data_IF_434625389540
#
_entry.id   IF_434625389540
#
_cell.length_a   1.000
_cell.length_b   1.000
_cell.length_c   1.000
_cell.angle_alpha   90.00
_cell.angle_beta   90.00
_cell.angle_gamma   90.00
#
_symmetry.space_group_name_H-M   'P 1'
#
loop_
_entity.id
_entity.type
_entity.pdbx_description
1 polymer ?
#
# COMPACT_ATOMS: atom_id res chain seq x y z
N UNK A 1 26.38 32.68 20.85
CA UNK A 1 25.29 32.74 21.86
C UNK A 1 24.49 34.13 21.81
N UNK A 2 23.16 33.65 21.42
CA UNK A 2 22.31 35.42 21.69
C UNK A 2 20.67 34.77 21.48
N UNK A 3 20.32 35.17 22.97
CA UNK A 3 18.71 35.28 23.28
C UNK A 3 17.83 34.09 22.98
N UNK A 4 18.48 33.40 24.14
CA UNK A 4 16.89 32.28 24.63
C UNK A 4 15.61 33.09 24.97
N UNK A 5 15.09 34.19 24.34
CA UNK A 5 13.62 34.05 24.48
C UNK A 5 13.16 32.86 24.87
N UNK A 6 12.42 32.93 26.18
CA UNK A 6 11.77 31.32 26.07
C UNK A 6 10.65 31.39 25.09
N UNK A 7 10.50 30.83 23.88
CA UNK A 7 10.13 30.49 23.14
C UNK A 7 8.83 29.54 23.81
N UNK A 8 7.19 30.45 23.56
CA UNK A 8 6.23 30.19 24.24
C UNK A 8 5.71 28.91 22.97
N UNK A 9 5.85 29.30 21.44
CA UNK A 9 5.33 28.76 20.54
C UNK A 9 6.57 28.22 19.15
N UNK A 10 6.24 27.67 18.82
CA UNK A 10 7.27 27.24 17.70
C UNK A 10 6.88 28.80 16.41
N UNK A 11 8.37 29.15 16.11
CA UNK A 11 8.01 30.26 14.81
C UNK A 11 6.91 29.98 13.63
N UNK A 12 6.48 31.03 13.02
CA UNK A 12 5.95 30.76 12.02
C UNK A 12 6.31 29.94 10.74
N UNK A 13 5.62 28.95 10.27
CA UNK A 13 6.23 28.25 8.92
C UNK A 13 6.98 29.22 7.79
N UNK A 14 6.35 30.73 7.79
CA UNK A 14 7.14 31.21 6.77
C UNK A 14 8.84 32.19 7.51
N UNK A 15 8.51 32.36 8.57
CA UNK A 15 9.59 32.68 9.18
C UNK A 15 10.59 31.98 9.23
N UNK A 16 10.50 30.47 9.59
CA UNK A 16 11.56 28.90 9.56
C UNK A 16 11.67 29.00 8.05
N UNK A 17 11.13 29.69 6.88
CA UNK A 17 11.55 29.18 5.78
C UNK A 17 12.69 30.08 5.07
N UNK A 18 12.42 31.65 5.54
CA UNK A 18 13.30 32.06 5.58
C UNK A 18 14.31 32.33 6.10
N UNK A 19 14.57 31.90 7.46
CA UNK A 19 16.04 31.83 7.99
C UNK A 19 16.54 30.09 7.14
N UNK A 20 15.78 29.20 6.61
CA UNK A 20 16.34 27.98 6.29
C UNK A 20 16.98 28.37 4.96
N UNK A 21 16.34 29.49 3.88
CA UNK A 21 16.47 30.29 2.87
C UNK A 21 17.62 31.02 3.11
N UNK A 22 17.85 31.47 4.01
CA UNK A 22 19.49 32.51 4.62
C UNK A 22 20.46 31.46 5.21
N UNK A 23 20.08 31.22 5.33
CA UNK A 23 21.48 29.75 5.72
C UNK A 23 21.90 29.05 4.22
N UNK A 24 20.78 28.45 3.60
CA UNK A 24 20.84 27.47 2.29
C UNK A 24 21.66 28.35 1.39
N UNK A 25 21.40 30.07 1.28
CA UNK A 25 22.64 30.85 0.68
C UNK A 25 23.93 31.17 0.87
N UNK A 26 23.76 31.21 2.75
CA UNK A 26 25.13 31.35 2.81
C UNK A 26 26.16 30.29 2.74
N UNK A 27 25.68 28.93 2.84
CA UNK A 27 26.25 27.98 2.60
C UNK A 27 25.97 26.85 1.24
N UNK A 28 25.47 27.47 0.18
CA UNK A 28 24.92 26.90 -0.99
C UNK A 28 26.13 26.16 -1.75
N UNK A 29 27.28 26.60 -2.03
CA UNK A 29 28.95 25.88 -2.34
C UNK A 29 28.62 24.43 -1.75
N UNK A 30 28.76 24.43 -0.45
CA UNK A 30 28.78 23.15 0.79
C UNK A 30 27.78 22.23 0.61
N UNK A 31 26.61 22.77 0.24
CA UNK A 31 25.35 22.38 0.14
C UNK A 31 25.13 21.32 -0.91
N UNK A 32 25.32 22.09 -2.32
CA UNK A 32 25.30 21.80 -3.67
C UNK A 32 26.12 21.05 -4.04
N UNK A 33 27.69 20.63 -3.14
CA UNK A 33 28.56 20.13 -3.47
C UNK A 33 28.70 18.88 -2.70
N UNK A 34 27.82 18.69 -1.74
CA UNK A 34 27.47 17.39 -1.45
C UNK A 34 26.75 16.71 -2.51
N UNK A 35 25.48 17.39 -3.09
CA UNK A 35 24.25 17.05 -3.43
C UNK A 35 24.81 16.48 -5.02
N UNK A 36 25.80 17.35 -5.55
CA UNK A 36 26.24 16.90 -6.64
C UNK A 36 27.32 15.70 -6.92
N UNK A 37 28.23 15.60 -5.74
CA UNK A 37 29.13 14.14 -5.32
C UNK A 37 28.13 12.85 -5.40
N UNK A 38 27.02 12.98 -4.27
CA UNK A 38 26.19 11.68 -4.36
C UNK A 38 25.24 11.92 -5.72
N UNK A 39 24.47 12.75 -6.26
CA UNK A 39 24.65 12.10 -7.71
C UNK A 39 25.66 11.64 -8.96
N UNK A 40 26.77 12.40 -9.57
CA UNK A 40 27.33 12.25 -10.08
C UNK A 40 27.96 11.40 -9.95
N UNK A 41 28.75 10.28 -8.83
CA UNK A 41 29.19 9.24 -8.49
C UNK A 41 28.46 8.06 -9.19
N UNK A 42 26.88 7.72 -8.81
CA UNK A 42 26.21 6.43 -9.01
C UNK A 42 26.49 6.79 -10.64
N UNK A 43 25.59 8.13 -11.22
CA UNK A 43 25.85 8.45 -13.05
C UNK A 43 27.02 7.93 -13.71
N UNK A 44 28.76 8.45 -12.83
CA UNK A 44 29.37 8.24 -13.72
C UNK A 44 30.00 6.34 -13.47
N UNK A 45 29.40 6.14 -12.59
CA UNK A 45 29.44 4.12 -12.57
C UNK A 45 28.63 3.46 -13.61
N UNK A 46 27.57 4.17 -13.62
CA UNK A 46 26.13 3.92 -14.28
C UNK A 46 26.96 3.55 -15.71
N UNK A 47 27.73 4.60 -16.03
CA UNK A 47 28.22 5.04 -17.48
C UNK A 47 29.16 4.35 -17.78
N UNK A 48 30.42 4.49 -16.92
CA UNK A 48 31.58 3.62 -17.13
C UNK A 48 31.01 1.67 -17.19
N UNK A 49 29.83 1.21 -16.29
CA UNK A 49 29.43 -0.10 -16.61
C UNK A 49 28.95 -0.65 -17.96
N UNK A 50 28.33 1.08 -18.46
CA UNK A 50 27.60 0.20 -20.23
C UNK A 50 28.54 0.51 -21.15
N UNK A 51 29.86 1.49 -20.75
CA UNK A 51 30.88 1.34 -21.32
C UNK A 51 31.90 -0.16 -21.93
N UNK A 52 32.03 -0.33 -20.41
CA UNK A 52 32.61 -1.93 -20.01
C UNK A 52 31.73 -2.84 -20.73
N UNK A 53 30.47 -2.66 -20.51
CA UNK A 53 29.58 -3.83 -21.21
C UNK A 53 29.37 -3.79 -22.67
N UNK A 54 29.31 -2.73 -23.18
CA UNK A 54 29.38 -2.52 -24.76
C UNK A 54 30.77 -2.77 -25.41
N UNK A 55 32.00 -3.01 -24.44
CA UNK A 55 33.51 -3.11 -25.48
C UNK A 55 33.45 -4.36 -24.96
N UNK A 56 33.10 -5.27 -23.75
CA UNK A 56 32.70 -6.83 -23.87
C UNK A 56 32.35 -7.89 -24.41
N UNK A 57 31.09 -7.06 -25.63
CA UNK A 57 29.88 -7.70 -26.37
C UNK A 57 29.19 -8.13 -25.89
N UNK A 58 28.32 -7.66 -24.11
CA UNK A 58 27.24 -8.07 -23.48
C UNK A 58 26.28 -8.02 -24.17
N UNK A 59 25.62 -9.02 -24.51
CA UNK A 59 24.58 -9.02 -25.03
C UNK A 59 23.52 -8.95 -23.79
N UNK A 60 22.52 -8.21 -23.85
CA UNK A 60 21.22 -8.08 -22.99
C UNK A 60 20.42 -9.79 -23.21
N UNK A 61 20.29 -10.42 -22.26
CA UNK A 61 19.35 -11.56 -22.37
C UNK A 61 17.93 -11.37 -23.12
N UNK A 62 17.74 -12.00 -23.69
CA UNK A 62 15.93 -11.84 -24.27
C UNK A 62 15.10 -11.93 -22.69
N UNK A 63 14.13 -10.57 -23.29
CA UNK A 63 12.87 -10.42 -21.67
C UNK A 63 12.36 -11.28 -21.43
N UNK A 64 12.71 -11.09 -19.74
CA UNK A 64 12.10 -12.64 -19.27
C UNK A 64 12.77 -13.64 -19.11
N UNK A 65 13.70 -13.62 -19.30
CA UNK A 65 15.00 -14.62 -18.50
C UNK A 65 15.58 -14.40 -17.51
N UNK A 66 15.51 -15.36 -16.79
CA UNK A 66 16.21 -15.16 -15.14
C UNK A 66 17.77 -16.32 -15.15
N UNK A 67 18.58 -14.80 -15.59
CA UNK A 67 20.16 -14.73 -15.23
C UNK A 67 20.50 -14.46 -13.71
N UNK A 68 21.04 -15.13 -12.88
CA UNK A 68 21.68 -14.92 -12.12
C UNK A 68 22.85 -13.95 -11.89
N UNK A 69 23.46 -14.22 -12.93
CA UNK A 69 24.57 -13.30 -12.71
C UNK A 69 24.20 -11.75 -13.01
N UNK A 70 23.24 -11.74 -13.69
CA UNK A 70 22.90 -10.36 -14.02
C UNK A 70 22.25 -9.63 -12.59
N UNK A 71 21.17 -10.64 -12.33
CA UNK A 71 20.67 -10.09 -10.92
C UNK A 71 21.95 -9.85 -9.97
N UNK A 72 22.76 -10.68 -9.83
CA UNK A 72 23.38 -10.21 -8.63
C UNK A 72 24.43 -9.13 -9.13
N UNK A 73 24.43 -8.76 -10.39
CA UNK A 73 25.27 -7.78 -10.63
C UNK A 73 24.48 -6.61 -10.74
N UNK A 74 23.36 -6.65 -10.87
CA UNK A 74 22.16 -5.18 -10.54
C UNK A 74 21.97 -5.10 -9.24
N UNK A 75 22.28 -5.90 -8.47
CA UNK A 75 21.92 -6.02 -6.92
C UNK A 75 23.18 -5.00 -6.39
N UNK A 76 24.18 -5.66 -6.85
CA UNK A 76 25.81 -4.78 -6.27
C UNK A 76 25.72 -3.63 -6.41
N UNK A 77 25.40 -3.32 -8.07
CA UNK A 77 25.29 -1.56 -8.44
C UNK A 77 24.20 -1.46 -7.58
N UNK A 78 22.90 -1.75 -7.68
CA UNK A 78 22.26 -0.88 -7.12
C UNK A 78 22.54 -0.88 -5.34
N UNK A 79 23.44 -1.79 -4.57
CA UNK A 79 23.46 -1.43 -3.42
C UNK A 79 24.59 -0.71 -2.80
N UNK A 80 25.29 -0.23 -4.18
CA UNK A 80 26.71 0.61 -3.54
C UNK A 80 25.85 2.04 -4.11
N UNK A 81 24.98 2.25 -5.11
CA UNK A 81 24.50 3.85 -5.41
C UNK A 81 23.31 3.69 -4.64
N UNK A 82 22.68 2.75 -3.49
CA UNK A 82 22.19 3.64 -2.06
C UNK A 82 22.67 3.66 -1.13
N UNK A 83 24.01 2.87 -0.98
CA UNK A 83 25.20 3.61 -0.12
C UNK A 83 25.42 4.77 -0.25
N UNK A 84 26.32 5.08 -1.44
CA UNK A 84 26.41 6.82 -1.65
C UNK A 84 25.49 7.54 -2.12
N UNK A 85 23.80 7.26 -2.08
CA UNK A 85 23.06 8.45 -2.03
C UNK A 85 22.76 8.29 -0.45
N UNK A 86 22.55 6.80 0.21
CA UNK A 86 22.29 7.30 1.98
C UNK A 86 24.23 8.25 2.32
N UNK A 87 24.90 7.93 2.00
CA UNK A 87 26.04 8.72 2.48
C UNK A 87 26.02 10.12 2.53
N UNK A 88 25.78 10.68 0.73
CA UNK A 88 24.84 12.39 1.19
C UNK A 88 24.18 13.08 1.14
N UNK A 89 23.24 11.99 1.72
CA UNK A 89 21.70 12.52 2.64
C UNK A 89 22.70 12.49 3.96
N UNK A 90 23.26 11.94 4.59
CA UNK A 90 23.71 11.77 5.78
C UNK A 90 24.58 12.95 6.20
N UNK A 91 25.77 13.10 5.01
CA UNK A 91 26.64 14.28 5.05
C UNK A 91 25.64 15.70 5.26
N UNK A 92 25.08 15.67 4.14
CA UNK A 92 24.23 16.88 3.86
C UNK A 92 23.58 17.28 5.81
N UNK A 93 22.84 16.60 6.34
CA UNK A 93 21.98 16.91 7.83
C UNK A 93 23.39 17.06 8.58
N UNK A 94 24.68 16.27 8.48
CA UNK A 94 25.61 16.56 8.92
C UNK A 94 25.89 18.76 8.89
N UNK A 95 26.55 18.86 7.27
CA UNK A 95 26.54 19.96 6.97
C UNK A 95 25.55 21.30 7.69
N UNK A 96 24.10 20.31 7.90
CA UNK A 96 23.10 21.07 8.37
C UNK A 96 23.21 21.54 9.52
N UNK A 97 23.38 20.70 10.38
CA UNK A 97 23.33 20.51 11.99
C UNK A 97 24.39 21.28 12.67
N UNK A 98 25.73 21.35 11.70
CA UNK A 98 27.10 22.27 12.48
C UNK A 98 27.13 23.33 11.17
N UNK A 99 26.31 23.78 10.88
CA UNK A 99 26.36 25.11 10.22
C UNK A 99 27.05 26.33 10.67
N UNK A 100 27.04 26.74 12.03
CA UNK A 100 27.60 27.36 12.54
C UNK A 100 28.76 26.80 12.80
N UNK A 101 29.41 25.84 12.63
CA UNK A 101 31.11 25.55 12.50
C UNK A 101 31.07 25.79 11.27
N UNK A 102 30.71 25.88 10.16
CA UNK A 102 30.64 26.19 9.22
C UNK A 102 31.77 24.66 8.04
N UNK A 103 31.38 23.44 9.27
CA UNK A 103 31.86 22.22 8.31
C UNK A 103 32.24 22.47 6.94
N UNK A 104 33.36 21.73 5.86
CA UNK A 104 33.25 21.50 4.41
C UNK A 104 32.30 20.18 3.71
N UNK A 105 32.73 20.32 2.91
CA UNK A 105 31.82 19.10 2.02
C UNK A 105 32.69 17.51 2.74
N UNK A 106 34.15 17.54 2.73
CA UNK A 106 34.86 16.44 2.95
C UNK A 106 34.69 16.28 4.67
N UNK A 107 34.22 16.69 5.10
CA UNK A 107 33.95 16.56 6.75
C UNK A 107 32.93 15.94 6.98
N UNK A 108 31.82 16.64 6.04
CA UNK A 108 30.57 15.82 6.28
C UNK A 108 30.49 14.75 6.29
N UNK A 109 31.11 14.34 5.16
CA UNK A 109 31.36 13.01 4.51
C UNK A 109 32.04 11.76 5.31
N UNK A 110 32.88 12.31 6.36
CA UNK A 110 33.57 12.24 6.90
C UNK A 110 32.62 11.49 8.41
N UNK A 111 32.22 12.47 8.66
CA UNK A 111 31.34 12.66 10.34
C UNK A 111 29.84 11.45 9.76
N UNK A 112 29.60 11.41 8.31
CA UNK A 112 28.42 10.83 7.76
C UNK A 112 28.68 9.41 7.89
N UNK A 113 29.70 8.84 7.51
CA UNK A 113 30.15 7.55 6.94
C UNK A 113 29.73 6.37 7.94
N UNK A 114 29.69 7.21 9.73
CA UNK A 114 29.45 5.75 10.48
C UNK A 114 28.24 6.17 11.33
N UNK A 115 27.38 6.91 10.33
CA UNK A 115 25.93 6.55 10.92
C UNK A 115 24.85 5.61 9.47
N UNK A 116 25.66 5.50 8.60
CA UNK A 116 24.17 4.94 7.89
C UNK A 116 23.81 3.94 8.18
N UNK A 117 24.75 2.40 8.72
CA UNK A 117 24.04 1.30 9.56
C UNK A 117 22.93 1.41 10.07
N UNK A 118 22.74 2.95 11.26
CA UNK A 118 22.25 3.42 12.38
C UNK A 118 20.95 4.37 11.74
N UNK A 119 21.29 4.78 10.25
CA UNK A 119 20.44 5.33 9.46
C UNK A 119 19.47 4.29 8.99
N UNK A 120 20.21 3.63 8.32
CA UNK A 120 19.41 2.55 7.55
C UNK A 120 18.30 1.47 8.72
N UNK A 121 18.98 1.57 9.98
CA UNK A 121 17.86 0.85 10.71
C UNK A 121 16.66 1.70 11.64
N UNK A 122 17.24 2.84 11.49
CA UNK A 122 15.81 4.12 11.91
C UNK A 122 14.93 3.67 10.73
N UNK A 123 15.39 3.85 9.63
CA UNK A 123 14.57 4.03 8.32
C UNK A 123 13.98 2.91 8.04
N UNK A 124 14.03 1.37 8.49
CA UNK A 124 13.93 0.48 8.26
C UNK A 124 12.48 0.37 9.16
N UNK A 125 12.63 0.60 10.33
CA UNK A 125 11.74 0.42 11.60
C UNK A 125 10.76 1.82 11.39
N UNK A 126 11.34 2.69 10.24
CA UNK A 126 9.96 3.36 10.40
C UNK A 126 8.96 2.98 9.29
N UNK A 127 9.64 2.55 8.18
CA UNK A 127 8.83 2.05 6.97
C UNK A 127 8.02 1.22 7.56
N UNK A 128 8.48 -0.19 8.34
CA UNK A 128 7.45 -0.97 8.41
C UNK A 128 6.54 -0.64 9.85
N UNK A 129 6.65 0.36 10.34
CA UNK A 129 5.54 1.30 11.46
C UNK A 129 4.77 1.80 10.45
N UNK A 130 5.13 2.77 9.43
CA UNK A 130 4.32 3.52 8.44
C UNK A 130 3.48 2.32 7.37
N UNK A 131 4.06 1.20 7.18
CA UNK A 131 3.26 0.37 6.13
C UNK A 131 1.96 -0.51 7.38
N UNK A 132 2.34 -0.53 7.90
CA UNK A 132 1.64 -0.83 9.54
C UNK A 132 0.64 -0.02 9.97
N UNK A 133 0.73 1.61 10.06
CA UNK A 133 -0.10 2.14 10.28
C UNK A 133 -1.10 2.48 9.33
N UNK A 134 -0.49 2.29 7.41
CA UNK A 134 -1.00 3.07 6.94
C UNK A 134 -2.15 1.19 6.42
N UNK A 135 -2.28 0.64 7.11
CA UNK A 135 -3.81 0.06 7.28
C UNK A 135 -4.75 0.63 7.10
N UNK A 136 -4.34 2.22 7.89
CA UNK A 136 -5.39 3.10 8.15
C UNK A 136 -5.16 3.91 7.58
N UNK A 137 -5.78 4.99 7.01
CA UNK A 137 -5.05 6.09 6.29
C UNK A 137 -4.70 7.15 7.52
N UNK A 138 -5.51 7.27 8.68
CA UNK A 138 -5.20 8.34 9.27
C UNK A 138 -4.28 7.98 10.31
N UNK A 139 -4.30 6.37 11.33
CA UNK A 139 -2.80 6.50 12.01
C UNK A 139 -1.83 6.57 11.10
N UNK A 140 -1.47 6.27 10.35
CA UNK A 140 -0.37 6.16 8.83
C UNK A 140 -0.10 8.01 9.21
N UNK A 141 -0.85 8.68 8.84
CA UNK A 141 -0.46 9.86 8.66
C UNK A 141 0.22 10.50 9.90
N UNK A 142 -0.45 10.09 10.91
CA UNK A 142 -0.10 10.64 12.54
C UNK A 142 1.39 10.12 12.75
N UNK A 143 1.30 8.70 12.88
CA UNK A 143 3.18 8.25 12.73
C UNK A 143 4.02 8.63 11.95
N UNK A 144 3.72 9.33 10.20
CA UNK A 144 4.38 9.69 10.13
C UNK A 144 4.88 11.22 10.48
N UNK A 145 4.40 12.14 11.23
CA UNK A 145 4.19 13.50 11.63
C UNK A 145 5.03 13.06 13.06
N UNK A 146 4.73 12.25 13.77
CA UNK A 146 5.49 11.64 15.21
C UNK A 146 6.86 11.59 14.67
N UNK A 147 6.93 10.62 14.03
CA UNK A 147 8.28 10.49 13.18
C UNK A 147 9.16 11.11 12.54
N UNK A 148 9.00 12.11 11.90
CA UNK A 148 9.35 12.72 10.56
C UNK A 148 10.93 13.45 11.29
N UNK A 149 11.10 13.38 12.57
CA UNK A 149 12.21 13.54 13.11
C UNK A 149 13.12 12.96 13.99
N UNK A 150 12.86 11.61 13.24
CA UNK A 150 13.95 10.58 13.98
C UNK A 150 15.19 10.56 13.73
N UNK A 151 15.44 10.59 12.09
CA UNK A 151 16.80 11.04 11.39
C UNK A 151 17.61 12.60 12.22
N UNK A 152 16.99 13.54 12.66
CA UNK A 152 17.46 14.27 13.68
C UNK A 152 17.98 14.01 14.75
N UNK A 153 16.80 13.18 15.22
CA UNK A 153 17.16 12.74 16.91
C UNK A 153 19.07 11.89 16.88
N UNK A 154 18.83 10.80 15.90
CA UNK A 154 19.79 10.19 15.42
C UNK A 154 21.16 10.93 14.86
N UNK A 155 21.06 11.82 14.60
CA UNK A 155 22.53 12.67 13.87
C UNK A 155 22.63 13.87 14.61
N UNK A 156 21.56 14.05 15.74
CA UNK A 156 22.23 15.65 16.64
C UNK A 156 22.44 14.92 18.14
N UNK A 157 21.73 13.80 18.39
CA UNK A 157 21.60 13.54 19.88
C UNK A 157 22.10 11.94 20.09
N UNK A 158 22.60 11.18 18.83
CA UNK A 158 23.17 9.83 18.73
C UNK A 158 21.98 8.87 19.16
N UNK A 159 21.14 9.24 19.21
CA UNK A 159 19.95 7.97 19.70
C UNK A 159 19.72 7.32 19.11
N UNK A 160 19.68 6.01 18.77
CA UNK A 160 19.64 4.88 17.30
C UNK A 160 18.44 4.52 17.95
N UNK A 161 18.05 3.54 16.96
CA UNK A 161 16.86 2.68 16.27
C UNK A 161 15.52 3.04 16.95
N UNK A 162 14.65 2.10 17.68
CA UNK A 162 13.51 2.80 17.87
C UNK A 162 13.35 3.97 18.72
N UNK A 163 14.61 3.88 19.96
CA UNK A 163 14.37 4.96 21.06
C UNK A 163 14.57 6.42 20.26
N UNK A 164 15.40 6.70 18.85
CA UNK A 164 15.04 7.36 17.94
C UNK A 164 13.71 8.27 17.72
N UNK A 165 13.12 7.08 17.22
CA UNK A 165 11.65 7.67 16.70
C UNK A 165 10.93 7.44 18.03
N UNK A 166 10.66 6.85 19.06
CA UNK A 166 9.99 7.41 20.29
C UNK A 166 10.45 8.47 20.82
N UNK A 167 11.67 9.13 21.14
CA UNK A 167 12.28 10.69 21.20
C UNK A 167 11.06 11.77 20.65
N UNK A 168 11.42 11.51 18.94
CA UNK A 168 10.96 11.97 17.49
C UNK A 168 9.81 12.37 18.28
N UNK A 169 8.69 11.01 18.63
CA UNK A 169 7.00 11.40 19.14
C UNK A 169 7.29 12.60 20.21
N UNK A 170 7.76 12.26 20.79
CA UNK A 170 7.95 12.74 22.22
C UNK A 170 8.27 14.23 21.85
N UNK A 171 9.00 15.02 20.90
CA UNK A 171 9.12 16.52 20.46
C UNK A 171 7.83 16.65 19.39
N UNK A 172 7.42 15.84 19.11
CA UNK A 172 5.85 16.42 18.29
C UNK A 172 4.63 16.10 19.18
N UNK A 173 4.61 15.38 20.60
CA UNK A 173 3.40 15.01 21.24
C UNK A 173 3.20 16.54 21.94
N UNK A 174 1.96 16.84 21.58
CA UNK A 174 1.05 18.06 21.90
C UNK A 174 1.27 19.39 21.11
N UNK A 175 1.83 19.23 20.25
CA UNK A 175 2.44 19.94 19.13
C UNK A 175 2.00 19.31 17.87
N UNK A 176 1.74 18.37 17.62
CA UNK A 176 1.28 17.65 16.36
C UNK A 176 0.53 18.27 15.10
N UNK A 177 -0.44 18.96 15.41
CA UNK A 177 -1.19 19.72 14.33
C UNK A 177 0.28 20.98 13.98
N UNK A 178 0.43 21.74 14.70
CA UNK A 178 1.70 23.02 14.45
C UNK A 178 2.73 22.10 13.52
N UNK A 179 3.33 20.77 13.76
CA UNK A 179 4.32 20.40 13.05
C UNK A 179 3.62 19.68 11.47
N UNK A 180 2.36 19.48 11.69
CA UNK A 180 1.86 18.94 10.61
C UNK A 180 1.52 20.27 9.27
N UNK A 181 1.18 21.19 10.18
CA UNK A 181 1.07 22.39 9.20
C UNK A 181 2.34 23.00 8.82
N UNK A 182 3.44 22.91 9.14
CA UNK A 182 4.36 23.12 9.27
C UNK A 182 5.31 22.23 7.63
N UNK A 183 5.62 20.68 8.18
CA UNK A 183 5.60 19.73 6.99
C UNK A 183 4.56 20.23 5.55
N UNK A 184 3.44 20.34 5.29
CA UNK A 184 2.56 20.32 4.73
C UNK A 184 2.59 21.63 3.81
N UNK A 185 3.48 23.04 4.34
CA UNK A 185 3.72 24.36 4.10
C UNK A 185 4.81 23.85 3.37
N UNK A 186 5.92 23.08 3.62
CA UNK A 186 6.97 23.10 3.05
C UNK A 186 6.63 22.43 1.71
N UNK A 187 5.78 20.97 1.46
CA UNK A 187 5.54 20.27 0.68
C UNK A 187 4.66 21.19 -0.79
N UNK A 188 3.83 22.12 -0.22
CA UNK A 188 3.05 22.27 -1.08
C UNK A 188 3.95 23.66 -1.43
N UNK A 189 4.96 24.46 -0.91
CA UNK A 189 5.69 25.42 -1.40
C UNK A 189 6.62 24.53 -2.35
N UNK A 190 7.13 23.58 -2.53
CA UNK A 190 8.28 22.61 -3.11
C UNK A 190 7.48 21.93 -4.06
N UNK A 191 6.30 21.85 -4.16
CA UNK A 191 5.75 21.24 -5.18
C UNK A 191 5.06 22.43 -6.24
N UNK A 192 4.99 23.53 -5.45
CA UNK A 192 4.64 25.18 -6.56
C UNK A 192 5.99 25.16 -7.67
N UNK A 193 7.10 25.36 -6.64
CA UNK A 193 8.53 25.31 -7.06
C UNK A 193 8.82 24.32 -8.22
N UNK A 194 8.82 22.93 -7.61
CA UNK A 194 8.91 21.74 -9.05
C UNK A 194 7.97 21.84 -10.45
N UNK A 195 6.54 22.17 -10.03
CA UNK A 195 5.91 22.57 -11.48
C UNK A 195 6.61 23.93 -12.02
N UNK A 196 6.38 24.96 -11.43
CA UNK A 196 7.38 25.99 -11.91
C UNK A 196 8.45 25.70 -13.19
N UNK A 197 9.51 24.96 -12.27
CA UNK A 197 10.76 25.07 -12.39
C UNK A 197 10.75 23.62 -13.53
N UNK A 198 9.43 22.86 -13.58
CA UNK A 198 9.49 21.77 -14.77
C UNK A 198 8.68 22.15 -15.62
N UNK A 199 8.25 23.31 -16.22
CA UNK A 199 7.63 24.29 -17.20
C UNK A 199 8.48 23.91 -18.45
N UNK A 200 9.66 24.13 -18.40
CA UNK A 200 10.79 24.53 -19.42
C UNK A 200 10.77 22.66 -20.00
N UNK A 201 11.14 21.49 -19.15
CA UNK A 201 11.07 20.32 -18.89
C UNK A 201 9.79 19.68 -20.44
N UNK A 202 8.88 20.61 -19.81
CA UNK A 202 7.44 20.37 -20.48
C UNK A 202 7.61 20.49 -22.28
N UNK A 203 7.96 21.63 -22.18
CA UNK A 203 8.23 22.53 -23.63
C UNK A 203 9.25 21.74 -24.38
N UNK A 204 10.51 21.28 -23.88
CA UNK A 204 11.65 20.38 -24.24
C UNK A 204 10.77 18.88 -24.94
N UNK A 205 10.27 18.15 -24.02
CA UNK A 205 9.25 17.34 -24.39
C UNK A 205 8.21 17.32 -25.64
N UNK A 206 7.42 18.02 -25.50
CA UNK A 206 6.78 18.87 -27.46
C UNK A 206 7.29 19.27 -28.59
N UNK A 207 8.08 19.39 -27.99
CA UNK A 207 9.43 19.70 -29.15
C UNK A 207 10.47 18.45 -29.58
N UNK A 208 9.81 17.04 -28.82
CA UNK A 208 10.38 16.26 -28.79
C UNK A 208 12.25 16.08 -28.93
N UNK A 209 12.75 16.84 -27.92
CA UNK A 209 14.23 16.77 -27.80
C UNK A 209 14.37 15.99 -26.61
N UNK A 210 15.37 14.88 -27.19
CA UNK A 210 15.76 13.84 -26.36
C UNK A 210 16.29 14.02 -25.22
N UNK A 211 16.61 13.97 -23.58
CA UNK A 211 16.91 13.76 -22.66
C UNK A 211 17.09 15.58 -21.98
N UNK A 212 16.43 16.18 -22.47
CA UNK A 212 16.62 17.66 -21.76
C UNK A 212 15.77 17.71 -21.13
N UNK A 213 14.49 17.18 -20.96
CA UNK A 213 13.39 17.21 -20.01
C UNK A 213 13.97 16.49 -18.40
N UNK A 214 14.95 15.10 -19.09
CA UNK A 214 15.46 14.34 -18.23
C UNK A 214 16.40 15.32 -17.34
N UNK A 215 17.15 16.06 -17.60
CA UNK A 215 18.08 16.17 -17.09
C UNK A 215 17.73 18.04 -16.26
N UNK A 216 16.67 18.54 -16.79
CA UNK A 216 16.22 19.39 -15.69
C UNK A 216 15.42 18.85 -14.53
N UNK A 217 14.56 17.92 -14.85
CA UNK A 217 14.02 16.88 -13.64
C UNK A 217 14.93 16.31 -12.69
N UNK A 218 16.29 16.24 -12.94
CA UNK A 218 17.19 15.46 -12.17
C UNK A 218 18.05 16.85 -11.59
N UNK A 219 18.21 17.84 -12.32
CA UNK A 219 18.85 19.18 -11.35
C UNK A 219 17.72 19.65 -10.27
N UNK A 220 16.52 19.63 -10.24
CA UNK A 220 15.94 20.18 -9.20
C UNK A 220 15.67 20.03 -7.72
N UNK A 221 15.96 18.63 -7.20
CA UNK A 221 16.25 17.73 -5.97
C UNK A 221 17.47 18.83 -5.94
N UNK A 222 18.38 18.29 -6.81
CA UNK A 222 19.34 18.78 -6.18
C UNK A 222 19.74 20.38 -5.41
N UNK A 223 18.70 21.09 -5.86
CA UNK A 223 18.89 22.57 -5.43
C UNK A 223 17.49 22.65 -4.26
N UNK A 224 16.44 21.52 -4.09
CA UNK A 224 15.10 21.83 -3.13
C UNK A 224 15.59 20.99 -2.01
N UNK A 225 16.25 19.89 -2.08
CA UNK A 225 16.55 19.08 -1.25
C UNK A 225 17.21 19.45 -0.01
N UNK A 226 18.21 20.00 0.08
CA UNK A 226 19.34 20.80 1.02
C UNK A 226 17.76 22.26 1.82
N UNK A 227 16.94 22.63 0.98
CA UNK A 227 16.68 23.64 1.85
C UNK A 227 15.24 22.88 2.36
N UNK A 228 14.83 21.96 1.72
CA UNK A 228 13.63 20.94 2.31
C UNK A 228 13.79 20.49 3.90
N UNK A 229 15.39 19.86 3.73
CA UNK A 229 15.95 19.33 4.90
C UNK A 229 16.63 20.03 5.91
N UNK A 230 16.72 21.58 5.56
CA UNK A 230 17.59 22.75 6.19
C UNK A 230 16.15 23.09 7.25
N UNK A 231 15.12 23.08 6.46
CA UNK A 231 13.91 23.79 6.90
C UNK A 231 13.28 22.36 7.96
N UNK A 232 13.07 21.68 7.67
CA UNK A 232 12.84 20.29 8.63
C UNK A 232 13.67 20.30 9.70
N UNK A 233 15.23 20.42 9.60
CA UNK A 233 16.25 20.41 11.09
C UNK A 233 15.35 21.51 11.65
N UNK A 234 15.47 22.83 11.15
CA UNK A 234 15.29 24.35 11.90
C UNK A 234 13.37 24.16 12.72
N UNK A 235 12.83 23.36 12.25
CA UNK A 235 11.62 22.60 12.44
C UNK A 235 11.74 21.73 14.14
N UNK A 236 12.78 20.81 13.92
CA UNK A 236 13.87 19.88 14.72
C UNK A 236 13.93 20.62 15.96
N UNK A 237 14.80 21.72 16.05
CA UNK A 237 15.74 22.20 16.66
C UNK A 237 14.91 23.62 17.62
N UNK A 238 13.76 23.64 16.88
CA UNK A 238 13.08 24.52 17.79
C UNK A 238 12.16 23.82 18.60
N UNK A 239 11.68 22.80 18.06
CA UNK A 239 10.70 21.43 18.93
C UNK A 239 11.75 21.34 20.30
N UNK A 240 13.15 21.19 19.58
CA UNK A 240 13.94 20.79 20.95
C UNK A 240 14.29 21.63 21.98
N UNK A 241 14.32 22.95 21.00
CA UNK A 241 14.59 24.44 22.14
C UNK A 241 13.02 24.59 22.83
N UNK A 242 12.24 23.98 22.60
CA UNK A 242 10.85 24.35 23.29
C UNK A 242 10.67 23.20 24.54
N UNK A 243 11.09 21.92 23.96
CA UNK A 243 10.90 21.31 25.01
C UNK A 243 11.77 20.86 26.32
N UNK A 244 13.16 21.54 25.95
CA UNK A 244 14.24 21.67 26.74
C UNK A 244 14.83 19.82 26.62
N UNK A 245 15.87 20.32 27.59
CA UNK A 245 16.32 18.64 28.17
C UNK A 245 15.73 17.46 28.81
N UNK A 246 15.25 17.12 28.61
CA UNK A 246 14.39 15.73 29.40
C UNK A 246 15.09 14.13 29.32
N UNK A 247 15.07 13.99 30.32
CA UNK A 247 15.69 11.95 30.57
C UNK A 247 14.55 11.63 29.51
N UNK A 248 15.24 10.73 28.49
CA UNK A 248 14.21 10.14 27.98
C UNK A 248 14.42 8.34 28.08
N UNK A 249 13.80 7.87 28.75
CA UNK A 249 14.16 6.20 28.78
C UNK A 249 12.78 5.60 28.41
N UNK A 250 12.07 5.03 27.02
CA UNK A 250 11.42 4.27 26.91
C UNK A 250 10.72 3.55 27.37
N UNK A 251 9.36 3.37 27.51
CA UNK A 251 8.78 2.34 28.60
C UNK A 251 8.49 0.92 27.62
N UNK A 252 9.25 -0.11 28.26
CA UNK A 252 8.87 -1.52 27.26
C UNK A 252 7.73 -2.09 26.45
N UNK A 253 7.07 -1.89 27.40
CA UNK A 253 4.90 -1.99 26.63
C UNK A 253 5.16 -0.95 25.15
N UNK A 254 6.04 0.43 25.64
CA UNK A 254 5.35 1.14 24.22
C UNK A 254 6.56 0.95 23.01
N UNK A 255 7.59 0.56 23.80
CA UNK A 255 8.09 -0.04 22.52
C UNK A 255 7.99 -1.19 22.00
N UNK A 256 7.24 -2.57 22.26
CA UNK A 256 6.56 -3.27 22.04
C UNK A 256 5.62 -2.91 21.32
N UNK A 257 4.77 -2.32 21.76
CA UNK A 257 3.83 -2.19 20.67
C UNK A 257 4.22 -1.27 19.15
N UNK A 258 4.91 -0.25 19.11
CA UNK A 258 5.48 0.14 17.57
C UNK A 258 6.29 -0.69 17.09
N UNK A 259 6.42 -1.48 17.81
CA UNK A 259 7.17 -3.35 17.00
C UNK A 259 6.51 -3.97 16.43
N UNK A 260 5.26 -4.72 17.24
CA UNK A 260 4.10 -5.33 16.77
C UNK A 260 3.49 -4.77 15.68
N UNK A 261 3.10 -3.45 15.41
CA UNK A 261 2.99 -2.50 14.68
C UNK A 261 3.25 -2.68 13.31
N UNK A 262 4.81 -2.90 13.69
CA UNK A 262 5.88 -2.66 12.24
C UNK A 262 5.91 -4.56 12.17
N UNK A 263 5.63 -5.21 12.51
CA UNK A 263 5.17 -6.62 12.21
C UNK A 263 4.18 -7.01 11.25
N UNK A 264 3.15 -6.40 11.60
CA UNK A 264 2.23 -6.19 10.90
C UNK A 264 1.97 -5.77 9.52
N UNK A 265 2.73 -4.51 9.54
CA UNK A 265 3.32 -4.36 8.29
C UNK A 265 4.04 -5.23 7.42
N UNK A 266 5.00 -5.49 8.17
CA UNK A 266 6.13 -6.42 7.64
C UNK A 266 5.47 -7.72 6.83
N UNK A 267 4.07 -8.46 7.65
CA UNK A 267 3.12 -9.35 7.37
C UNK A 267 2.61 -8.66 5.59
N UNK A 268 1.81 -7.20 6.05
CA UNK A 268 1.00 -6.99 4.54
C UNK A 268 2.03 -7.04 3.56
N UNK A 269 3.54 -6.59 3.59
CA UNK A 269 4.63 -6.48 2.10
C UNK A 269 4.27 -7.63 1.57
N UNK A 270 4.20 -8.48 2.54
CA UNK A 270 4.74 -10.02 2.15
C UNK A 270 3.09 -10.94 1.58
N UNK A 271 2.11 -10.81 2.37
CA UNK A 271 0.92 -11.23 1.51
C UNK A 271 0.13 -10.53 0.70
N UNK A 272 0.23 -9.14 0.39
CA UNK A 272 -0.06 -8.79 -0.83
C UNK A 272 0.03 -9.00 -1.95
N UNK A 273 1.49 -9.05 -1.83
CA UNK A 273 2.40 -9.52 -3.38
C UNK A 273 1.70 -10.82 -3.96
N UNK A 274 2.36 -12.16 -2.70
CA UNK A 274 1.58 -13.31 -2.99
C UNK A 274 0.19 -13.77 -3.05
N UNK A 275 -1.15 -12.70 -2.71
CA UNK A 275 -2.11 -12.57 -3.13
C UNK A 275 -2.27 -12.44 -4.17
N UNK A 276 -2.34 -11.35 -4.77
CA UNK A 276 -2.11 -11.09 -6.27
C UNK A 276 -1.43 -11.53 -7.06
N UNK A 277 -0.24 -12.65 -6.90
CA UNK A 277 0.42 -13.23 -7.77
C UNK A 277 -0.19 -14.82 -7.46
N UNK A 278 -1.15 -15.00 -6.43
CA UNK A 278 -2.43 -16.11 -6.28
C UNK A 278 -3.19 -15.69 -7.10
N UNK A 279 -3.95 -14.58 -7.12
CA UNK A 279 -5.12 -14.51 -7.98
C UNK A 279 -4.97 -14.17 -9.64
N UNK A 280 -3.11 -13.86 -9.91
CA UNK A 280 -2.98 -13.77 -11.80
C UNK A 280 -2.97 -14.83 -11.94
N UNK A 281 -2.61 -15.85 -10.84
CA UNK A 281 -2.04 -17.09 -11.48
C UNK A 281 -3.64 -17.94 -11.62
N UNK A 282 -4.58 -17.57 -10.59
CA UNK A 282 -6.17 -18.72 -10.80
C UNK A 282 -6.32 -17.75 -12.06
N UNK A 283 -6.81 -16.48 -12.48
CA UNK A 283 -7.10 -15.83 -13.25
C UNK A 283 -6.35 -16.17 -15.14
N UNK A 284 -5.26 -16.78 -14.88
CA UNK A 284 -4.68 -17.42 -16.32
C UNK A 284 -4.90 -18.92 -16.06
N UNK A 285 -4.95 -19.34 -15.43
CA UNK A 285 -5.74 -20.85 -15.41
C UNK A 285 -7.37 -21.19 -15.65
N UNK A 286 -8.15 -19.92 -15.23
CA UNK A 286 -9.23 -19.93 -16.02
C UNK A 286 -9.55 -19.11 -17.06
N UNK A 287 -8.28 -18.44 -17.92
CA UNK A 287 -8.39 -18.12 -19.00
C UNK A 287 -8.17 -19.29 -19.80
N UNK A 288 -7.18 -20.28 -19.48
CA UNK A 288 -6.22 -21.52 -20.11
C UNK A 288 -7.49 -22.15 -20.76
N UNK A 289 -8.35 -22.75 -19.10
CA UNK A 289 -9.39 -23.65 -19.00
C UNK A 289 -10.80 -23.08 -20.07
N UNK A 290 -10.60 -22.20 -20.54
CA UNK A 290 -12.16 -21.37 -21.37
C UNK A 290 -11.35 -21.78 -22.83
N UNK A 291 -10.32 -21.36 -23.05
CA UNK A 291 -10.39 -21.47 -24.10
C UNK A 291 -9.47 -22.75 -24.75
N UNK A 292 -9.26 -23.97 -23.85
CA UNK A 292 -9.45 -25.33 -24.19
C UNK A 292 -10.62 -25.76 -24.26
N UNK A 293 -11.71 -25.66 -23.75
CA UNK A 293 -13.03 -25.80 -24.06
C UNK A 293 -13.56 -25.42 -25.56
N UNK A 294 -12.87 -24.18 -25.89
CA UNK A 294 -13.38 -23.82 -27.80
C UNK A 294 -12.61 -24.58 -28.25
N UNK A 295 -12.00 -25.33 -27.94
CA UNK A 295 -10.86 -26.43 -29.09
C UNK A 295 -11.18 -27.88 -29.61
N UNK A 296 -12.09 -28.75 -28.92
CA UNK A 296 -12.21 -29.73 -29.13
C UNK A 296 -13.30 -29.95 -30.61
N UNK A 297 -12.76 -30.14 -31.35
CA UNK A 297 -13.67 -30.73 -32.53
C UNK A 297 -14.67 -31.83 -32.29
N UNK A 298 -15.99 -31.06 -32.67
CA UNK A 298 -17.16 -31.76 -33.13
C UNK A 298 -16.97 -32.96 -34.09
N UNK A 299 -16.40 -34.38 -33.52
CA UNK A 299 -16.08 -35.41 -35.23
C UNK A 299 -17.69 -35.85 -35.21
N UNK A 300 -18.09 -35.94 -36.70
CA UNK A 300 -18.91 -35.66 -37.84
C UNK A 300 -18.74 -37.26 -37.93
N UNK A 301 -20.26 -37.98 -38.19
CA UNK A 301 -19.54 -39.25 -38.15
C UNK A 301 -19.98 -39.25 -39.71
N UNK A 302 -19.02 -40.11 -40.36
CA UNK A 302 -19.62 -40.81 -41.70
C UNK A 302 -18.47 -42.08 -42.09
N UNK A 303 -18.96 -43.21 -42.48
CA UNK A 303 -18.75 -44.30 -42.82
C UNK A 303 -19.77 -45.19 -43.70
N UNK A 304 -20.05 -45.85 -45.00
CA UNK A 304 -18.18 -46.84 -45.32
C UNK A 304 -17.84 -46.68 -46.94
N UNK A 305 -16.80 -47.53 -47.40
CA UNK A 305 -16.50 -47.83 -48.59
C UNK A 305 -15.09 -48.95 -48.17
N UNK A 306 -15.39 -49.70 -48.47
CA UNK A 306 -14.12 -51.41 -48.00
C UNK A 306 -13.18 -51.37 -49.57
N UNK A 307 -12.05 -51.44 -49.51
CA UNK A 307 -11.47 -52.74 -49.81
C UNK A 307 -9.98 -52.78 -49.18
N UNK A 308 -9.48 -54.20 -48.24
CA UNK A 308 -8.89 -54.86 -48.39
C UNK A 308 -7.41 -54.56 -48.81
N UNK A 309 -6.27 -54.80 -48.25
CA UNK A 309 -5.83 -56.27 -46.92
C UNK A 309 -4.15 -56.15 -46.99
N UNK A 310 -4.29 -57.20 -45.98
CA UNK A 310 -2.65 -57.56 -45.56
C UNK A 310 -1.82 -57.04 -44.07
N UNK A 311 -2.13 -57.76 -42.64
CA UNK A 311 -1.59 -58.37 -42.14
C UNK A 311 -0.39 -58.18 -41.68
N UNK A 312 0.18 -58.14 -40.68
CA UNK A 312 1.19 -58.81 -39.58
C UNK A 312 1.11 -58.41 -38.35
N UNK A 313 0.99 -59.58 -37.27
CA UNK A 313 1.23 -59.18 -35.83
C UNK A 313 2.16 -59.37 -35.45
N UNK A 314 2.69 -59.84 -34.00
CA UNK A 314 2.97 -58.45 -33.41
C UNK A 314 4.10 -59.01 -32.53
N UNK A 315 4.00 -58.07 -31.48
CA UNK A 315 5.60 -57.97 -30.34
C UNK A 315 5.47 -57.79 -29.19
N UNK A 316 5.33 -58.21 -28.07
CA UNK A 316 5.42 -58.47 -26.88
C UNK A 316 6.22 -57.46 -26.19
N UNK A 317 5.66 -56.56 -25.03
CA UNK A 317 6.54 -56.81 -23.91
C UNK A 317 5.71 -57.01 -22.58
N UNK A 318 5.82 -57.80 -22.23
CA UNK A 318 5.21 -57.80 -20.96
C UNK A 318 6.05 -57.28 -19.84
N UNK A 319 5.85 -56.46 -18.80
CA UNK A 319 6.45 -56.32 -17.68
C UNK A 319 5.22 -55.71 -16.24
N UNK A 320 5.04 -56.72 -15.58
CA UNK A 320 5.02 -56.69 -14.00
C UNK A 320 3.35 -56.35 -13.37
N UNK A 321 2.85 -56.93 -12.67
CA UNK A 321 1.50 -57.37 -11.74
C UNK A 321 2.06 -56.19 -10.19
N UNK A 322 1.66 -54.98 -10.36
CA UNK A 322 1.76 -54.46 -8.77
C UNK A 322 0.40 -54.29 -8.60
N UNK A 323 -0.35 -54.81 -7.42
CA UNK A 323 -1.98 -55.04 -6.88
C UNK A 323 -1.85 -53.48 -6.50
N UNK A 324 -2.73 -52.82 -7.19
CA UNK A 324 -2.98 -51.29 -6.42
C UNK A 324 -4.05 -51.27 -5.95
N UNK A 325 -4.08 -51.37 -4.65
CA UNK A 325 -5.17 -51.04 -3.67
C UNK A 325 -5.89 -49.86 -4.16
N UNK A 326 -6.84 -50.15 -5.32
CA UNK A 326 -7.79 -48.82 -5.86
C UNK A 326 -8.62 -48.42 -4.43
N UNK A 327 -8.84 -47.25 -3.74
CA UNK A 327 -9.55 -47.11 -3.30
C UNK A 327 -11.18 -46.60 -3.77
N UNK A 328 -11.80 -47.52 -3.80
CA UNK A 328 -13.46 -47.28 -4.80
C UNK A 328 -14.22 -46.28 -3.68
N UNK A 329 -14.35 -45.03 -3.79
CA UNK A 329 -15.12 -43.85 -3.53
C UNK A 329 -16.49 -43.83 -3.99
N UNK A 330 -17.21 -44.77 -4.55
CA UNK A 330 -18.16 -45.31 -5.32
C UNK A 330 -19.31 -45.28 -3.84
N UNK A 331 -20.37 -44.17 -3.63
CA UNK A 331 -21.13 -44.55 -2.45
C UNK A 331 -21.13 -44.59 -0.88
N UNK A 332 -19.70 -44.08 -1.02
CA UNK A 332 -19.73 -43.55 0.60
C UNK A 332 -19.92 -41.82 0.84
N UNK A 333 -20.12 -41.51 1.66
CA UNK A 333 -21.01 -40.16 1.94
C UNK A 333 -19.52 -39.18 2.04
N UNK A 334 -18.92 -38.19 1.26
CA UNK A 334 -18.13 -37.22 0.90
C UNK A 334 -17.36 -36.85 2.78
N UNK A 335 -16.27 -37.22 2.93
CA UNK A 335 -15.60 -36.98 4.24
C UNK A 335 -15.24 -35.18 4.69
N UNK A 336 -15.60 -34.17 3.28
CA UNK A 336 -15.10 -32.80 3.36
C UNK A 336 -16.42 -32.00 3.42
N UNK A 337 -17.93 -32.90 3.50
CA UNK A 337 -19.03 -32.05 3.43
C UNK A 337 -19.74 -31.75 5.14
N UNK A 338 -19.52 -31.06 5.25
CA UNK A 338 -19.56 -30.47 6.90
C UNK A 338 -20.82 -31.46 7.47
N UNK A 339 -20.68 -31.77 8.58
CA UNK A 339 -22.53 -32.40 9.46
C UNK A 339 -22.89 -31.32 9.71
N UNK A 340 -22.95 -29.86 9.27
CA UNK A 340 -23.45 -29.07 9.58
C UNK A 340 -24.00 -28.16 8.05
N UNK A 341 -24.39 -29.08 7.28
CA UNK A 341 -25.12 -27.82 6.29
C UNK A 341 -26.76 -27.88 6.87
N UNK A 342 -27.06 -26.99 7.26
CA UNK A 342 -28.45 -26.59 7.53
C UNK A 342 -28.87 -26.99 5.69
N UNK A 343 -29.69 -27.71 5.92
CA UNK A 343 -30.68 -28.60 4.71
C UNK A 343 -31.22 -26.81 4.36
N UNK A 344 -30.85 -25.66 3.98
CA UNK A 344 -31.68 -24.53 3.54
C UNK A 344 -32.23 -25.50 1.77
N UNK A 345 -33.54 -26.10 2.51
CA UNK A 345 -34.02 -26.07 0.99
C UNK A 345 -33.72 -24.98 -0.24
N UNK A 346 -33.21 -25.19 -1.15
CA UNK A 346 -32.98 -24.26 -1.75
C UNK A 346 -34.63 -23.63 -2.67
N UNK A 347 -34.66 -22.63 -2.46
CA UNK A 347 -36.27 -22.39 -2.40
C UNK A 347 -36.29 -21.64 -4.05
N UNK A 348 -37.05 -23.05 -5.48
CA UNK A 348 -36.66 -22.76 -6.27
C UNK A 348 -37.18 -20.99 -6.84
N UNK A 349 -36.31 -20.93 -7.28
CA UNK A 349 -36.50 -19.50 -8.23
C UNK A 349 -38.01 -19.66 -8.82
N UNK A 350 -38.56 -18.99 -8.70
CA UNK A 350 -40.20 -19.51 -9.14
C UNK A 350 -40.45 -17.95 -10.47
N UNK A 351 -40.42 -18.89 -11.50
CA UNK A 351 -40.24 -17.89 -12.63
C UNK A 351 -41.61 -17.12 -12.61
N UNK A 352 -41.09 -15.70 -12.50
CA UNK A 352 -42.92 -14.62 -12.58
C UNK A 352 -42.76 -14.08 -11.23
N UNK A 353 -42.08 -14.24 -10.35
CA UNK A 353 -42.12 -13.21 -9.36
C UNK A 353 -41.04 -12.13 -9.18
N UNK A 354 -41.83 -10.84 -8.18
CA UNK A 354 -41.10 -10.07 -8.46
C UNK A 354 -39.55 -10.01 -7.55
N UNK A 355 -39.01 -8.35 -8.33
CA UNK A 355 -37.18 -8.55 -8.57
C UNK A 355 -36.74 -8.78 -6.66
N UNK A 356 -37.46 -8.22 -5.85
CA UNK A 356 -37.38 -8.37 -4.33
C UNK A 356 -37.38 -9.51 -4.15
N UNK A 357 -38.09 -10.73 -4.39
CA UNK A 357 -37.83 -12.23 -3.66
C UNK A 357 -37.06 -12.65 -4.19
N UNK A 358 -36.17 -12.50 -4.91
CA UNK A 358 -35.22 -13.22 -5.54
C UNK A 358 -34.08 -13.66 -4.71
N UNK A 359 -33.43 -12.57 -3.60
CA UNK A 359 -32.82 -12.19 -3.04
C UNK A 359 -32.79 -12.75 -1.27
N UNK A 360 -32.17 -13.20 -0.31
CA UNK A 360 -32.05 -12.90 1.31
C UNK A 360 -32.61 -11.99 2.04
N UNK A 361 -33.33 -11.67 2.40
CA UNK A 361 -34.07 -10.64 3.45
C UNK A 361 -32.56 -9.83 4.27
N UNK A 362 -31.82 -10.41 4.47
CA UNK A 362 -30.43 -10.00 5.30
C UNK A 362 -29.54 -9.49 4.04
N UNK A 363 -29.81 -9.62 2.82
CA UNK A 363 -28.70 -9.33 1.63
C UNK A 363 -29.41 -7.26 1.35
N UNK A 364 -31.23 -7.39 1.61
CA UNK A 364 -31.33 -5.98 0.99
C UNK A 364 -30.88 -4.85 2.08
N UNK A 365 -30.40 -3.87 1.70
CA UNK A 365 -30.12 -2.43 2.68
C UNK A 365 -31.25 -1.54 2.35
N UNK A 366 -31.83 -1.14 3.37
CA UNK A 366 -32.21 0.19 3.77
C UNK A 366 -31.85 1.70 3.28
N UNK A 367 -32.33 2.01 2.66
CA UNK A 367 -32.01 3.25 2.10
C UNK A 367 -32.49 4.69 2.49
N UNK A 368 -33.41 4.66 2.06
CA UNK A 368 -34.29 5.49 2.67
C UNK A 368 -36.29 4.85 2.80
N UNK A 369 -36.81 6.11 3.71
CA UNK A 369 -37.49 6.28 3.96
C UNK A 369 -38.77 7.49 3.71
N UNK A 370 -39.73 7.24 3.12
CA UNK A 370 -40.28 8.13 3.18
C UNK A 370 -41.92 8.44 3.60
N UNK A 371 -43.11 9.02 3.75
CA UNK A 371 -44.41 8.74 4.24
C UNK A 371 -45.15 9.92 3.92
N UNK A 372 -46.41 9.76 4.17
CA UNK A 372 -47.44 10.81 3.41
C UNK A 372 -48.41 10.70 4.90
N UNK A 373 -49.77 11.29 4.89
CA UNK A 373 -50.07 11.37 6.41
C UNK A 373 -50.71 9.99 6.80
N UNK A 374 -51.01 9.05 6.08
CA UNK A 374 -51.59 7.99 6.48
C UNK A 374 -50.56 6.05 5.97
N UNK A 375 -49.54 6.80 5.13
CA UNK A 375 -48.44 5.62 4.92
C UNK A 375 -46.93 5.69 4.55
N UNK A 376 -46.19 4.96 4.96
CA UNK A 376 -44.83 4.58 5.19
C UNK A 376 -44.31 3.86 3.56
N UNK A 377 -43.29 4.37 2.88
CA UNK A 377 -42.62 3.83 1.82
C UNK A 377 -41.32 3.49 2.12
N UNK A 378 -40.92 2.58 2.26
CA UNK A 378 -39.18 2.07 2.40
C UNK A 378 -38.80 1.92 1.01
N UNK A 379 -37.29 2.21 0.91
CA UNK A 379 -36.56 2.51 -0.51
C UNK A 379 -35.66 1.32 -0.10
N UNK A 380 -35.17 0.44 -0.54
CA UNK A 380 -34.58 -1.16 -0.49
C UNK A 380 -33.63 -1.22 -2.00
N UNK A 381 -32.31 -0.96 -1.47
CA UNK A 381 -31.35 -1.49 -2.77
C UNK A 381 -30.95 -3.23 -2.63
N UNK A 382 -31.34 -3.44 -3.82
CA UNK A 382 -30.76 -4.95 -3.95
C UNK A 382 -29.32 -5.60 -4.05
N UNK A 383 -28.96 -6.26 -3.99
CA UNK A 383 -27.44 -6.86 -4.60
C UNK A 383 -27.08 -6.96 -5.77
N UNK A 384 -28.01 -6.31 -6.75
CA UNK A 384 -27.62 -5.94 -7.90
C UNK A 384 -27.24 -4.45 -7.88
N UNK A 385 -27.42 -3.68 -7.42
CA UNK A 385 -27.71 -1.75 -6.98
C UNK A 385 -29.00 -1.51 -7.65
N UNK A 386 -30.04 -2.23 -7.76
CA UNK A 386 -31.12 -2.14 -8.02
C UNK A 386 -32.00 -1.33 -6.66
N UNK A 387 -33.03 -0.40 -6.73
CA UNK A 387 -33.65 0.25 -5.89
C UNK A 387 -35.21 0.07 -6.19
N UNK A 388 -35.61 -0.72 -5.03
CA UNK A 388 -37.06 -0.72 -5.49
C UNK A 388 -38.10 -0.51 -4.07
N UNK A 389 -39.36 0.30 -3.97
CA UNK A 389 -39.98 0.55 -3.00
C UNK A 389 -40.97 -0.09 -2.32
N UNK A 390 -40.96 -0.54 -1.44
CA UNK A 390 -41.68 -1.49 -0.55
C UNK A 390 -42.70 -0.93 0.56
N UNK A 391 -44.07 -1.47 0.49
CA UNK A 391 -45.39 -0.89 1.27
C UNK A 391 -45.20 -1.60 2.68
N UNK A 392 -45.86 -1.34 3.71
CA UNK A 392 -46.63 -2.72 4.50
C UNK A 392 -47.34 -3.65 3.34
N UNK A 393 -47.10 -4.83 4.30
CA UNK A 393 -47.96 -5.78 3.61
C UNK A 393 -47.07 -6.78 2.43
N UNK A 394 -46.29 -5.75 1.50
CA UNK A 394 -45.50 -6.43 0.67
C UNK A 394 -44.77 -7.91 0.95
N UNK A 395 -44.48 -8.19 -0.29
CA UNK A 395 -43.77 -10.35 0.18
C UNK A 395 -42.33 -9.72 -0.54
N UNK A 396 -41.11 -10.08 0.15
CA UNK A 396 -39.63 -9.82 -0.33
C UNK A 396 -39.18 -10.98 0.43
N UNK A 397 -38.01 -11.16 -0.10
CA UNK A 397 -37.05 -12.50 0.25
C UNK A 397 -37.39 -14.02 0.22
N UNK A 398 -36.27 -14.28 -0.47
CA UNK A 398 -36.38 -16.24 -0.83
C UNK A 398 -37.59 -16.93 -0.09
N UNK A 399 -37.80 -16.42 1.05
CA UNK A 399 -38.59 -17.41 2.14
C UNK A 399 -40.29 -16.86 2.19
N UNK A 400 -40.32 -15.37 1.67
CA UNK A 400 -41.70 -14.53 1.06
C UNK A 400 -41.54 -14.23 1.90
N UNK A 401 -41.08 -13.66 3.11
CA UNK A 401 -41.31 -12.45 3.82
C UNK A 401 -41.98 -11.19 4.13
N UNK A 402 -42.55 -10.87 4.94
CA UNK A 402 -43.95 -10.39 4.38
C UNK A 402 -43.50 -8.41 5.96
N UNK A 403 -43.89 -7.73 4.86
CA UNK A 403 -43.22 -6.58 5.87
C UNK A 403 -44.46 -5.96 6.83
N UNK A 404 -44.12 -6.17 8.06
CA UNK A 404 -45.38 -5.93 8.72
C UNK A 404 -45.28 -4.51 9.40
N UNK A 405 -44.14 -3.57 9.58
CA UNK A 405 -44.23 -2.69 9.95
C UNK A 405 -43.24 -1.60 9.44
N UNK A 406 -43.61 -0.20 8.99
CA UNK A 406 -42.11 0.45 8.33
C UNK A 406 -42.64 1.64 9.80
N UNK A 407 -41.32 2.21 10.23
CA UNK A 407 -41.54 2.93 11.17
C UNK A 407 -40.19 4.52 10.75
N UNK A 408 -40.15 5.38 10.80
CA UNK A 408 -39.30 6.51 10.58
C UNK A 408 -38.17 6.37 10.43
N UNK A 409 -37.27 5.22 10.77
CA UNK A 409 -35.99 4.36 10.91
C UNK A 409 -35.64 2.97 10.99
N UNK A 410 -37.13 2.31 10.77
CA UNK A 410 -36.52 0.87 10.51
C UNK A 410 -37.63 -0.04 9.86
N UNK A 411 -37.76 -1.26 9.08
CA UNK A 411 -38.19 -1.62 8.46
C UNK A 411 -38.21 -2.99 9.29
N UNK A 412 -39.52 -3.74 9.35
CA UNK A 412 -39.88 -4.88 10.56
C UNK A 412 -40.30 -6.06 9.38
N UNK A 413 -39.92 -7.37 8.92
CA UNK A 413 -39.95 -8.04 8.15
C UNK A 413 -40.22 -9.37 9.06
N UNK A 414 -41.25 -10.39 8.75
CA UNK A 414 -41.56 -11.23 9.23
C UNK A 414 -41.37 -12.36 8.35
N UNK A 415 -40.49 -13.38 8.34
CA UNK A 415 -40.11 -14.79 7.27
C UNK A 415 -40.45 -15.93 8.27
N UNK A 416 -41.10 -16.96 7.63
CA UNK A 416 -41.65 -18.54 8.42
C UNK A 416 -40.03 -19.39 7.33
N UNK A 417 -39.07 -19.68 8.45
CA UNK A 417 -38.40 -20.80 8.50
C UNK A 417 -38.20 -21.86 8.74
N UNK A 418 -38.50 -23.29 7.79
CA UNK A 418 -38.65 -24.26 8.78
C UNK A 418 -36.84 -24.76 9.45
N UNK A 419 -36.98 -25.14 10.47
CA UNK A 419 -36.11 -25.32 11.56
C UNK A 419 -35.60 -26.64 11.19
N UNK A 420 -34.50 -27.27 11.71
CA UNK A 420 -33.49 -28.76 11.54
C UNK A 420 -34.90 -30.03 12.02
N UNK A 421 -36.32 -29.41 12.12
CA UNK A 421 -36.64 -30.60 12.68
C UNK A 421 -38.44 -30.70 11.48
N UNK A 422 -38.34 -29.89 11.06
CA UNK A 422 -39.35 -29.28 9.64
C UNK A 422 -40.34 -28.39 9.89
N UNK A 423 -40.12 -27.66 11.56
CA UNK A 423 -40.94 -27.70 12.04
C UNK A 423 -40.65 -25.81 11.43
N UNK A 424 -42.15 -25.35 11.16
CA UNK A 424 -41.94 -23.77 10.30
C UNK A 424 -41.89 -23.17 12.23
N UNK A 425 -40.76 -21.89 11.84
CA UNK A 425 -40.69 -21.14 12.94
C UNK A 425 -40.58 -19.84 12.17
N UNK A 426 -41.52 -18.45 13.25
CA UNK A 426 -41.36 -17.44 12.38
C UNK A 426 -39.75 -16.50 12.75
N UNK A 427 -39.24 -15.59 12.49
CA UNK A 427 -38.14 -14.91 12.04
C UNK A 427 -38.64 -13.73 11.93
N UNK A 428 -38.47 -12.67 12.68
CA UNK A 428 -38.61 -11.32 12.40
C UNK A 428 -37.10 -10.40 12.20
N UNK A 429 -36.79 -9.74 11.08
CA UNK A 429 -35.77 -9.44 10.79
C UNK A 429 -35.94 -7.64 10.29
N UNK A 430 -35.16 -6.85 11.50
CA UNK A 430 -35.38 -5.55 11.43
C UNK A 430 -34.33 -4.51 10.45
N UNK A 431 -34.33 -4.14 9.50
CA UNK A 431 -33.45 -3.52 8.71
C UNK A 431 -33.75 -1.85 8.94
N UNK A 432 -32.55 -1.24 9.47
CA UNK A 432 -32.18 -0.24 9.99
C UNK A 432 -31.72 0.57 8.91
N UNK A 433 -32.32 1.96 9.02
CA UNK A 433 -32.02 2.98 8.02
C UNK A 433 -30.94 3.63 8.36
N UNK A 434 -30.02 3.59 7.39
CA UNK A 434 -28.19 3.88 8.02
C UNK A 434 -28.35 5.15 7.86
N UNK A 435 -27.90 5.70 8.93
CA UNK A 435 -27.74 7.43 9.34
C UNK A 435 -26.63 7.43 8.60
N UNK A 436 -26.17 8.59 7.57
CA UNK A 436 -24.93 9.09 7.06
C UNK A 436 -24.32 9.68 8.32
N UNK A 437 -23.69 8.78 8.84
CA UNK A 437 -21.83 9.65 9.84
C UNK A 437 -21.15 10.56 9.20
N UNK A 438 -21.21 11.54 8.95
CA UNK A 438 -20.13 13.04 8.35
C UNK A 438 -19.02 12.05 8.40
N UNK A 439 -18.54 12.32 6.96
CA UNK A 439 -17.03 12.10 6.82
C UNK A 439 -15.99 12.74 7.01
#
# INVERSE_FOLDING_TARGET
>A
MNNASTMTALPKASAILGDAWRIYKSRLGTFLGIMLISNIVPVLLIGALIVVGLFLGFKLPPPGSLNIGIILSFLIVFSFIMIVYTWGVIALIYAIKDSDEGIGIKESYRKGWHKILSFWWVSFLLAFILIGGFILIVPGIIFAIWFSLSVFVLIAEDIKGMDALLKSREYVKGRWGSVFWRFLFIVLISMIIMIILSVPAIIFGLLRIPFVGDIINSIIPIFLTPLVMMYSFLVYRDLKSLKGEFPFTPSGRTKAGFIFTGIMGLFIIITVPLFLAYTGYIQTRLGKKEQAAAKEPVAEKVQPAETKKQIKAPEETKKVEQEVYAYEAKGKRDPFLSLVIVSREKPIKKKGVSPVENYDVEELKLIAIAWDKEKYYALIMLPDNKFYTVTEGMILGLYGGKVQEITRDTMIIREYVKDYRGDTKSKDTILKLRKEEEE
#
